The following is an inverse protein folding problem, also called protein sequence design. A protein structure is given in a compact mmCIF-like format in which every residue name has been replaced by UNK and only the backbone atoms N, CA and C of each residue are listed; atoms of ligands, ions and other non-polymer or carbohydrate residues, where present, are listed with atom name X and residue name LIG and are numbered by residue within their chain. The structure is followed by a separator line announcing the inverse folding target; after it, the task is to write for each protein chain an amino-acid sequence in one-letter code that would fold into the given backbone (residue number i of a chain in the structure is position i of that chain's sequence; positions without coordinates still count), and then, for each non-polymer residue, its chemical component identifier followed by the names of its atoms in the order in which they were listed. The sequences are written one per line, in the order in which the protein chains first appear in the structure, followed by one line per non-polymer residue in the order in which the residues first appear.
data_IF_290701810706
#
_entry.id   IF_290701810706
#
_cell.length_a   1.000
_cell.length_b   1.000
_cell.length_c   1.000
_cell.angle_alpha   90.00
_cell.angle_beta   90.00
_cell.angle_gamma   90.00
#
_symmetry.space_group_name_H-M   'P 1'
#
loop_
_entity.id
_entity.type
_entity.pdbx_description
1 polymer ?
#
# COMPACT_ATOMS: atom_id res chain seq x y z
N UNK A 1 -7.49 -3.57 30.22
CA UNK A 1 -6.84 -3.77 29.03
C UNK A 1 -7.79 -3.41 27.65
N UNK A 2 -7.80 -2.41 27.07
CA UNK A 2 -8.51 -1.90 26.05
C UNK A 2 -7.95 -3.18 24.58
N UNK A 3 -8.49 -3.64 24.11
CA UNK A 3 -8.39 -4.79 22.78
C UNK A 3 -9.64 -4.12 22.21
N UNK A 4 -8.54 -2.95 20.95
CA UNK A 4 -9.32 -2.55 20.01
C UNK A 4 -9.24 -3.45 19.01
N UNK A 5 -9.96 -4.06 18.72
CA UNK A 5 -10.57 -4.39 17.23
C UNK A 5 -9.71 -4.31 15.95
N UNK A 6 -8.94 -4.39 15.73
CA UNK A 6 -8.24 -3.91 14.31
C UNK A 6 -9.14 -4.55 13.48
N UNK A 7 -10.04 -3.22 12.29
CA UNK A 7 -10.56 -3.67 11.46
C UNK A 7 -9.81 -2.92 10.39
N UNK A 8 -9.92 -3.72 9.74
CA UNK A 8 -9.15 -3.86 8.20
C UNK A 8 -10.10 -2.82 7.16
N UNK A 9 -11.44 -3.09 7.47
CA UNK A 9 -11.84 -2.05 6.73
C UNK A 9 -12.16 -0.43 6.63
N UNK A 10 -11.47 0.31 7.49
CA UNK A 10 -11.37 0.93 7.24
C UNK A 10 -9.88 1.49 6.66
N UNK A 11 -9.70 1.37 5.51
CA UNK A 11 -8.24 0.86 4.21
C UNK A 11 -7.61 2.89 4.40
N UNK A 12 -8.48 3.79 4.28
CA UNK A 12 -7.92 5.41 3.97
C UNK A 12 -6.67 5.57 4.88
N UNK A 13 -6.71 4.98 5.84
CA UNK A 13 -5.28 5.75 6.40
C UNK A 13 -3.74 4.98 5.82
N UNK A 14 -4.09 3.23 5.70
CA UNK A 14 -3.72 2.15 5.09
C UNK A 14 -2.86 3.43 3.47
N UNK A 15 -4.21 3.25 2.73
CA UNK A 15 -4.21 4.10 1.40
C UNK A 15 -3.38 4.65 1.24
N UNK A 16 -3.03 6.18 2.58
CA UNK A 16 -2.16 7.47 2.74
C UNK A 16 -0.73 7.00 2.84
N UNK A 17 -0.90 5.83 3.77
CA UNK A 17 0.84 5.15 4.61
C UNK A 17 1.49 4.80 3.26
N UNK A 18 0.69 3.85 2.32
CA UNK A 18 1.42 3.19 1.23
C UNK A 18 1.72 4.56 0.09
N UNK A 19 1.33 5.47 0.06
CA UNK A 19 1.57 7.04 -0.77
C UNK A 19 2.84 7.65 -0.27
N UNK A 20 2.70 7.63 1.27
CA UNK A 20 4.07 7.92 1.56
C UNK A 20 5.05 7.02 1.54
N UNK A 21 5.04 5.52 1.47
CA UNK A 21 6.38 4.88 1.44
C UNK A 21 6.72 4.99 -0.28
N UNK A 22 5.62 4.85 -1.22
CA UNK A 22 5.70 5.15 -2.66
C UNK A 22 7.21 6.21 -2.79
N UNK A 23 6.37 7.46 -1.88
CA UNK A 23 7.43 8.27 -2.35
C UNK A 23 8.35 8.53 -1.74
N UNK A 24 8.92 7.66 -0.79
CA UNK A 24 10.23 7.76 -0.02
C UNK A 24 10.88 6.80 -1.16
N UNK A 25 10.71 5.99 -1.78
CA UNK A 25 11.07 4.47 -2.09
C UNK A 25 11.69 5.46 -3.95
N UNK A 26 10.64 6.07 -4.47
CA UNK A 26 10.72 6.82 -5.72
C UNK A 26 12.29 7.97 -5.35
N UNK A 27 11.97 8.51 -4.16
CA UNK A 27 13.45 9.76 -3.87
C UNK A 27 14.71 8.81 -3.23
N UNK A 28 14.34 7.64 -2.84
CA UNK A 28 15.60 6.63 -2.87
C UNK A 28 16.01 6.12 -3.77
N UNK A 29 15.73 6.10 -5.26
CA UNK A 29 15.59 5.60 -6.34
C UNK A 29 15.26 3.75 -6.10
N UNK A 30 14.65 3.82 -4.79
CA UNK A 30 14.77 1.82 -5.08
C UNK A 30 13.09 1.60 -5.95
N UNK A 31 13.46 0.56 -6.58
CA UNK A 31 12.44 -0.01 -7.45
C UNK A 31 12.04 -0.73 -6.60
N UNK A 32 10.41 -0.45 -6.03
CA UNK A 32 9.84 -1.15 -5.06
C UNK A 32 8.47 -1.36 -6.23
N UNK A 33 7.63 -2.75 -5.81
CA UNK A 33 6.37 -2.57 -6.25
C UNK A 33 5.70 -2.69 -5.18
N UNK A 34 4.31 -2.45 -5.10
CA UNK A 34 3.32 -2.69 -3.99
C UNK A 34 1.91 -3.47 -4.64
N UNK A 35 1.40 -4.38 -3.43
CA UNK A 35 0.47 -5.32 -4.06
C UNK A 35 -1.06 -4.80 -4.27
N UNK A 36 -0.85 -2.86 -3.85
CA UNK A 36 -2.69 -2.17 -3.67
C UNK A 36 -2.43 -1.45 -5.31
N UNK A 37 -1.62 -2.23 -6.23
CA UNK A 37 -1.97 -1.52 -7.74
C UNK A 37 -0.68 -2.40 -8.54
N UNK A 38 -1.66 -2.75 -9.40
CA UNK A 38 -0.93 -4.63 -9.82
C UNK A 38 -0.24 -4.07 -11.59
N UNK A 39 -0.55 -3.29 -11.84
CA UNK A 39 -0.11 -2.51 -13.27
C UNK A 39 1.15 -1.66 -13.11
N UNK A 40 1.42 -1.33 -12.09
CA UNK A 40 1.82 -0.09 -11.32
C UNK A 40 1.25 1.37 -12.04
N UNK A 41 0.56 1.70 -12.07
CA UNK A 41 -0.46 2.79 -12.81
C UNK A 41 -0.25 4.00 -11.75
N UNK A 42 -0.12 3.74 -10.96
CA UNK A 42 -0.40 4.49 -9.73
C UNK A 42 -2.00 4.16 -9.10
N UNK A 43 -2.66 3.79 -9.59
CA UNK A 43 -4.03 3.38 -8.97
C UNK A 43 -4.09 2.67 -8.56
N UNK A 44 -4.87 2.38 -7.34
CA UNK A 44 -5.22 1.37 -6.72
C UNK A 44 -6.79 0.21 -7.45
N UNK A 45 -6.85 0.27 -8.82
CA UNK A 45 -8.17 0.40 -9.41
C UNK A 45 -8.49 -1.27 -9.73
N UNK A 46 -7.15 -1.86 -9.95
CA UNK A 46 -7.49 -3.02 -10.68
C UNK A 46 -7.06 -4.22 -9.18
N UNK A 47 -6.51 -4.38 -8.32
CA UNK A 47 -6.65 -4.93 -6.98
C UNK A 47 -7.87 -5.70 -7.13
N UNK A 48 -8.07 -6.87 -6.88
CA UNK A 48 -9.23 -7.05 -6.61
C UNK A 48 -9.82 -7.88 -5.31
N UNK A 49 -8.26 -7.89 -4.31
CA UNK A 49 -8.05 -8.55 -2.95
C UNK A 49 -7.70 -7.03 -2.31
N UNK A 50 -7.74 -6.80 -0.78
CA UNK A 50 -7.50 -5.84 -0.45
C UNK A 50 -6.05 -6.34 -0.05
N UNK A 51 -4.89 -5.95 -0.84
CA UNK A 51 -3.21 -6.04 -0.74
C UNK A 51 -2.67 -4.96 -0.60
N UNK A 52 -2.95 -3.88 0.10
CA UNK A 52 -2.36 -2.32 0.36
C UNK A 52 -1.31 -2.27 0.84
N UNK A 53 -1.16 -3.45 1.65
CA UNK A 53 0.17 -3.45 2.37
C UNK A 53 1.29 -4.23 1.75
N UNK A 54 1.16 -5.13 1.08
CA UNK A 54 2.26 -5.93 0.16
C UNK A 54 3.41 -4.78 -0.50
N UNK A 55 4.79 -5.30 -0.26
CA UNK A 55 5.48 -4.64 -1.47
C UNK A 55 7.05 -5.65 -1.59
N UNK A 56 7.32 -5.63 -3.05
CA UNK A 56 8.13 -6.58 -3.19
C UNK A 56 9.46 -5.50 -4.14
N UNK A 57 10.56 -6.12 -4.05
CA UNK A 57 11.48 -5.56 -4.60
C UNK A 57 11.23 -5.59 -6.16
N UNK A 58 12.18 -5.26 -7.01
CA UNK A 58 12.24 -5.23 -8.78
C UNK A 58 13.57 -6.14 -8.80
#
# INVERSE_FOLDING_TARGET
MLRIPYRLERTTGVRKLVGYVQAATNIMEIAVRRGGDWDQDGKSKDERFLDLVHFELC
#
